data_IF_667052450416
#
_entry.id   IF_667052450416
#
_cell.length_a   1.000
_cell.length_b   1.000
_cell.length_c   1.000
_cell.angle_alpha   90.00
_cell.angle_beta   90.00
_cell.angle_gamma   90.00
#
_symmetry.space_group_name_H-M   'P 1'
#
loop_
_entity.id
_entity.type
_entity.pdbx_description
1 polymer ?
#
# COMPACT_ATOMS: atom_id res chain seq x y z
N UNK A 1 13.90 1.52 -11.73
CA UNK A 1 12.97 0.66 -12.49
C UNK A 1 12.79 1.35 -13.54
N UNK A 2 12.88 0.59 -15.04
CA UNK A 2 12.63 1.55 -16.22
C UNK A 2 10.99 2.24 -16.36
N UNK A 3 11.03 2.78 -17.17
CA UNK A 3 9.42 3.06 -17.64
C UNK A 3 8.71 2.09 -18.41
N UNK A 4 9.82 0.77 -18.59
CA UNK A 4 8.37 -0.03 -19.39
C UNK A 4 8.51 -1.21 -18.19
N UNK A 5 7.26 -1.53 -18.03
CA UNK A 5 6.50 -2.86 -17.40
C UNK A 5 7.10 -4.07 -17.68
N UNK A 6 8.02 -4.62 -16.85
CA UNK A 6 8.33 -6.07 -17.67
C UNK A 6 7.49 -6.61 -17.35
N UNK A 7 7.53 -7.89 -18.68
CA UNK A 7 6.29 -8.72 -18.70
C UNK A 7 6.04 -9.84 -17.82
N UNK A 8 5.13 -9.67 -17.13
CA UNK A 8 4.65 -11.43 -16.17
C UNK A 8 5.34 -12.61 -16.50
N UNK A 9 5.40 -13.35 -15.89
CA UNK A 9 5.71 -15.14 -16.35
C UNK A 9 3.87 -15.25 -16.23
N UNK A 10 4.31 -16.31 -17.35
CA UNK A 10 2.81 -17.06 -18.01
C UNK A 10 2.39 -18.01 -16.57
N UNK A 11 0.66 -17.26 -15.90
CA UNK A 11 0.59 -18.45 -14.74
C UNK A 11 -0.22 -19.41 -15.75
N UNK A 12 -0.75 -20.88 -14.96
CA UNK A 12 -0.83 -21.70 -15.94
C UNK A 12 -2.45 -21.64 -14.92
N UNK A 13 -3.55 -21.45 -15.55
CA UNK A 13 -5.26 -21.47 -15.26
C UNK A 13 -5.74 -23.14 -15.45
N UNK A 14 -5.47 -23.27 -13.95
CA UNK A 14 -5.83 -25.03 -14.22
C UNK A 14 -7.12 -25.09 -13.11
N UNK A 15 -8.58 -25.56 -13.64
CA UNK A 15 -9.59 -25.21 -12.58
C UNK A 15 -10.07 -27.11 -12.40
N UNK A 16 -9.91 -27.66 -11.21
CA UNK A 16 -9.74 -29.13 -11.25
C UNK A 16 -11.65 -29.43 -11.05
N UNK A 17 -12.10 -30.87 -11.40
CA UNK A 17 -13.08 -31.07 -12.01
C UNK A 17 -13.97 -31.11 -10.84
N UNK A 18 -13.36 -31.41 -9.55
CA UNK A 18 -13.93 -32.15 -8.17
C UNK A 18 -13.52 -30.28 -7.00
N UNK A 19 -12.67 -29.74 -7.40
CA UNK A 19 -12.19 -28.88 -6.40
C UNK A 19 -13.00 -27.49 -5.97
N UNK A 20 -13.35 -27.55 -4.91
CA UNK A 20 -14.97 -26.45 -4.26
C UNK A 20 -13.96 -25.20 -3.71
N UNK A 21 -12.69 -25.07 -3.55
CA UNK A 21 -11.98 -24.13 -3.46
C UNK A 21 -11.96 -22.94 -3.73
N UNK A 22 -11.84 -21.41 -3.67
CA UNK A 22 -11.57 -20.54 -4.65
C UNK A 22 -9.95 -20.41 -4.91
N UNK A 23 -9.61 -20.42 -6.25
CA UNK A 23 -8.63 -20.39 -6.83
C UNK A 23 -7.90 -22.01 -7.42
N UNK A 24 -6.63 -22.04 -8.01
CA UNK A 24 -6.15 -23.07 -8.67
C UNK A 24 -5.03 -23.35 -7.38
N UNK A 25 -5.47 -24.75 -7.08
CA UNK A 25 -4.70 -25.58 -5.85
C UNK A 25 -3.16 -25.98 -6.09
N UNK A 26 -2.86 -26.23 -7.86
CA UNK A 26 -1.78 -26.12 -8.05
C UNK A 26 -0.70 -24.80 -8.59
N UNK A 27 -1.08 -23.66 -7.96
CA UNK A 27 -0.67 -22.41 -7.87
C UNK A 27 0.51 -22.79 -7.28
N UNK A 28 2.11 -22.33 -7.62
CA UNK A 28 3.08 -22.44 -7.06
C UNK A 28 3.42 -20.82 -6.42
N UNK A 29 3.18 -21.25 -5.45
CA UNK A 29 3.11 -19.54 -4.30
C UNK A 29 3.88 -19.91 -2.82
N UNK A 30 4.67 -19.14 -2.36
CA UNK A 30 5.41 -19.36 -1.21
C UNK A 30 3.95 -19.31 -0.05
N UNK A 31 4.59 -20.21 1.15
CA UNK A 31 3.69 -19.72 2.04
C UNK A 31 3.31 -18.43 2.47
N UNK A 32 3.97 -17.51 2.47
CA UNK A 32 3.88 -16.37 3.55
C UNK A 32 3.05 -15.47 2.18
N UNK A 33 3.26 -15.46 0.52
CA UNK A 33 2.63 -14.73 0.16
C UNK A 33 1.41 -13.83 0.57
N UNK A 34 0.40 -14.78 0.91
CA UNK A 34 -0.49 -14.12 1.57
C UNK A 34 -0.42 -12.96 2.31
N UNK A 35 0.69 -13.68 3.48
CA UNK A 35 0.44 -12.19 4.03
C UNK A 35 1.22 -11.21 3.60
N UNK A 36 2.11 -10.86 2.95
CA UNK A 36 3.28 -10.10 2.29
C UNK A 36 2.02 -9.08 1.10
N UNK A 37 2.08 -7.76 2.18
CA UNK A 37 1.27 -6.66 1.75
C UNK A 37 2.41 -5.60 1.05
N UNK A 38 3.57 -5.96 1.38
CA UNK A 38 4.55 -5.26 0.83
C UNK A 38 5.28 -5.57 -0.79
N UNK A 39 4.99 -6.90 -1.04
CA UNK A 39 5.75 -7.24 -2.57
C UNK A 39 4.61 -8.09 -3.40
N UNK A 40 5.04 -7.62 -4.61
CA UNK A 40 4.05 -7.89 -5.55
C UNK A 40 3.07 -6.86 -6.24
N UNK A 41 1.88 -6.77 -6.75
CA UNK A 41 1.44 -6.55 -8.01
C UNK A 41 0.21 -5.20 -7.03
N UNK A 42 0.83 -4.89 -6.37
CA UNK A 42 0.34 -3.78 -5.16
C UNK A 42 0.58 -2.01 -6.10
N UNK A 43 0.87 -1.86 -7.18
CA UNK A 43 1.38 -0.88 -7.79
C UNK A 43 -0.15 0.74 -7.71
N UNK A 44 -1.07 0.28 -7.33
CA UNK A 44 -2.05 1.03 -7.09
C UNK A 44 -2.23 2.20 -6.07
N UNK A 45 -2.28 3.24 -6.32
CA UNK A 45 -2.19 4.28 -5.41
C UNK A 45 -3.57 4.15 -4.29
N UNK A 46 -4.56 3.73 -4.54
CA UNK A 46 -5.64 3.53 -3.81
C UNK A 46 -5.11 1.73 -3.22
N UNK A 47 -4.56 0.58 -3.68
CA UNK A 47 -4.32 0.02 -2.72
C UNK A 47 -2.75 0.35 -1.63
N UNK A 48 -2.34 0.76 -2.34
CA UNK A 48 -1.14 1.80 -1.44
C UNK A 48 -1.44 2.55 -0.06
N UNK A 49 -2.52 3.30 0.01
CA UNK A 49 -3.42 4.53 0.72
C UNK A 49 -4.17 3.49 2.00
N UNK A 50 -4.84 2.25 1.14
CA UNK A 50 -5.85 1.13 2.12
C UNK A 50 -4.51 0.07 3.27
N UNK A 51 -3.48 0.34 2.62
CA UNK A 51 -2.66 -0.84 3.29
C UNK A 51 -2.12 0.36 4.57
N UNK A 52 -1.50 1.60 3.89
CA UNK A 52 -0.92 2.43 4.73
C UNK A 52 -2.03 2.44 6.17
N UNK A 53 -3.55 2.92 5.67
CA UNK A 53 -4.45 3.13 6.90
C UNK A 53 -4.19 1.89 7.68
N UNK A 54 -4.31 0.51 6.96
CA UNK A 54 -4.55 -0.81 7.76
C UNK A 54 -3.32 -0.69 8.78
N UNK A 55 -2.54 -0.62 8.09
CA UNK A 55 -0.80 -0.64 8.70
C UNK A 55 -0.89 -0.04 10.12
N UNK A 56 -1.35 1.51 9.78
CA UNK A 56 -1.39 2.50 11.41
C UNK A 56 -2.78 1.74 12.25
N UNK A 57 -3.34 1.71 11.68
CA UNK A 57 -4.26 0.72 12.70
C UNK A 57 -4.17 -0.40 13.35
N UNK A 58 -3.22 -1.24 12.63
CA UNK A 58 -2.96 -2.81 13.59
C UNK A 58 -1.51 -2.82 13.56
N UNK A 59 -1.20 -1.72 13.68
CA UNK A 59 1.01 -1.75 14.11
C UNK A 59 1.12 -1.55 15.73
N UNK A 60 1.38 -2.65 16.48
CA UNK A 60 1.58 -2.24 17.95
C UNK A 60 2.31 -1.24 18.34
N UNK A 61 2.96 -0.90 17.47
CA UNK A 61 4.38 0.36 18.29
C UNK A 61 3.33 1.89 17.58
N UNK A 62 3.29 1.96 19.05
CA UNK A 62 2.16 3.61 19.05
C UNK A 62 3.31 4.41 18.58
N UNK A 63 4.93 4.23 18.89
CA UNK A 63 6.53 5.56 18.99
C UNK A 63 6.11 5.62 17.17
N UNK A 64 6.45 4.41 16.51
CA UNK A 64 6.47 4.57 14.97
C UNK A 64 5.39 5.45 14.44
N UNK A 65 4.46 4.75 14.90
CA UNK A 65 3.23 5.79 14.32
C UNK A 65 3.36 7.01 14.74
N UNK A 66 3.49 7.54 15.77
CA UNK A 66 3.79 8.81 16.08
C UNK A 66 4.57 9.62 15.07
N UNK A 67 5.75 9.03 15.07
CA UNK A 67 7.15 9.45 14.57
C UNK A 67 6.69 9.47 12.96
N UNK A 68 5.54 8.57 12.19
CA UNK A 68 5.25 8.98 11.07
C UNK A 68 4.11 10.03 10.56
N UNK A 69 3.46 9.95 11.49
CA UNK A 69 2.81 11.22 11.74
C UNK A 69 3.60 12.41 11.84
N UNK A 70 4.20 12.65 12.43
CA UNK A 70 4.86 13.93 12.60
C UNK A 70 5.70 14.29 11.46
N UNK A 71 6.50 12.93 10.71
CA UNK A 71 7.07 13.29 9.34
C UNK A 71 6.46 13.71 8.31
N UNK A 72 4.60 13.07 8.24
CA UNK A 72 3.64 13.34 7.02
C UNK A 72 3.19 14.81 7.53
N UNK A 73 3.24 15.87 8.67
CA UNK A 73 2.35 16.85 9.11
C UNK A 73 4.09 18.13 8.59
N UNK A 74 5.18 17.30 8.72
CA UNK A 74 6.03 18.54 8.63
C UNK A 74 6.34 18.26 6.68
N UNK A 75 6.10 17.80 6.32
CA UNK A 75 6.51 17.34 4.52
C UNK A 75 5.06 18.36 4.09
N UNK A 76 3.62 18.10 4.38
CA UNK A 76 2.61 18.95 4.13
C UNK A 76 2.65 20.22 4.18
N UNK A 77 3.38 20.79 5.94
CA UNK A 77 4.04 22.14 5.67
C UNK A 77 4.69 22.87 4.86
N UNK A 78 5.96 21.74 4.68
CA UNK A 78 7.01 22.21 3.75
C UNK A 78 6.24 22.65 2.32
N UNK A 79 5.32 21.47 2.17
CA UNK A 79 4.74 21.62 1.02
C UNK A 79 3.62 22.96 0.51
N UNK A 80 2.83 22.93 1.85
CA UNK A 80 2.21 23.89 1.81
C UNK A 80 3.70 25.63 1.99
N UNK A 81 4.17 25.42 2.28
CA UNK A 81 5.23 26.72 2.27
C UNK A 81 5.60 27.15 0.92
N UNK A 82 5.99 25.67 0.27
CA UNK A 82 6.71 25.97 -1.30
C UNK A 82 5.95 26.48 -2.45
N UNK A 83 3.94 26.01 -2.42
CA UNK A 83 3.24 26.78 -2.69
C UNK A 83 2.65 28.37 -2.46
N UNK A 84 2.79 28.74 -1.22
CA UNK A 84 2.77 29.91 -0.61
C UNK A 84 1.47 30.14 -0.41
N UNK A 85 0.77 28.95 0.29
CA UNK A 85 -0.55 28.63 0.65
C UNK A 85 -0.83 29.26 1.61
N UNK A 86 -1.70 30.17 2.03
CA UNK A 86 -2.36 30.84 3.16
C UNK A 86 -2.87 29.93 4.19
N UNK A 87 -1.89 29.82 5.14
CA UNK A 87 -2.77 29.06 6.18
C UNK A 87 -3.53 30.34 6.91
N UNK A 88 -3.98 31.28 6.74
CA UNK A 88 -5.24 31.89 7.47
C UNK A 88 -6.15 31.86 7.51
N UNK A 89 -6.69 30.94 6.15
CA UNK A 89 -7.78 30.19 5.93
C UNK A 89 -8.17 29.26 7.46
N UNK A 90 -7.49 28.76 7.98
CA UNK A 90 -8.20 27.80 8.95
C UNK A 90 -8.16 28.51 10.09
N UNK A 91 -8.07 29.71 10.46
CA UNK A 91 -8.27 30.73 11.55
C UNK A 91 -9.57 31.29 11.49
N UNK A 92 -10.54 30.51 12.12
CA UNK A 92 -11.93 31.37 11.97
C UNK A 92 -11.62 32.70 12.81
N UNK A 93 -12.50 33.96 12.37
CA UNK A 93 -12.21 35.11 13.80
C UNK A 93 -12.90 34.83 14.50
#
# INVERSE_FOLDING_TARGET
>A
MGLLKLRKNKKFNYTPRYYKGEGNPFEIKHKFDEHRITVGNNSGLKTKFNNAINDYKHNPNREANRRVLIIVGILVLIFLFVIGFDLSIFFSK
#
